data_IF_894329325108
#
_entry.id   IF_894329325108
#
_cell.length_a   1.000
_cell.length_b   1.000
_cell.length_c   1.000
_cell.angle_alpha   90.00
_cell.angle_beta   90.00
_cell.angle_gamma   90.00
#
_symmetry.space_group_name_H-M   'P 1'
#
loop_
_entity.id
_entity.type
_entity.pdbx_description
1 polymer ?
#
# COMPACT_ATOMS: atom_id res chain seq x y z
N UNK A 1 -43.68 -9.09 3.64
CA UNK A 1 -44.84 -8.48 3.20
C UNK A 1 -45.15 -7.35 4.75
N UNK A 2 -44.43 -6.39 4.59
CA UNK A 2 -44.91 -5.16 5.72
C UNK A 2 -45.82 -4.50 5.21
N UNK A 3 -47.26 -4.95 5.79
CA UNK A 3 -48.50 -3.70 5.33
C UNK A 3 -47.99 -2.28 5.94
N UNK A 4 -47.71 -1.45 5.55
CA UNK A 4 -47.73 -0.32 5.49
C UNK A 4 -49.12 -0.10 5.64
N UNK A 5 -49.84 0.09 6.81
CA UNK A 5 -51.23 0.20 7.20
C UNK A 5 -50.96 1.76 7.87
N UNK A 6 -51.29 2.96 7.21
CA UNK A 6 -51.89 3.91 7.90
C UNK A 6 -51.56 5.91 7.51
N UNK A 7 -50.57 5.76 6.29
CA UNK A 7 -50.19 7.06 5.43
C UNK A 7 -51.21 7.23 4.46
N UNK A 8 -52.14 8.25 4.54
CA UNK A 8 -53.02 8.50 3.36
C UNK A 8 -52.04 9.48 2.29
N UNK A 9 -52.28 8.92 1.08
CA UNK A 9 -50.94 9.52 0.12
C UNK A 9 -51.45 10.63 -0.25
N UNK A 10 -52.56 11.14 -0.24
CA UNK A 10 -53.64 12.67 -1.14
C UNK A 10 -52.85 13.98 -0.21
N UNK A 11 -51.53 13.80 0.47
CA UNK A 11 -51.36 15.18 1.42
C UNK A 11 -50.11 15.35 0.94
N UNK A 12 -49.13 14.55 0.98
CA UNK A 12 -47.95 14.49 0.78
C UNK A 12 -47.43 15.11 -0.71
N UNK A 13 -46.98 16.06 -0.27
CA UNK A 13 -45.65 16.63 -1.13
C UNK A 13 -44.36 15.84 -1.46
N UNK A 14 -43.71 16.18 -3.25
CA UNK A 14 -42.82 14.94 -3.47
C UNK A 14 -41.32 15.32 -2.34
N UNK A 15 -41.37 16.39 -2.05
CA UNK A 15 -40.42 15.98 -0.96
C UNK A 15 -40.41 15.59 0.46
N UNK A 16 -41.52 14.99 0.55
CA UNK A 16 -42.10 14.42 2.02
C UNK A 16 -41.51 15.53 3.30
N UNK A 17 -41.39 16.72 3.31
CA UNK A 17 -41.15 17.69 4.75
C UNK A 17 -40.36 17.37 5.62
N UNK A 18 -39.27 16.13 4.73
CA UNK A 18 -37.59 15.86 6.29
C UNK A 18 -36.75 16.65 5.41
N UNK A 19 -36.13 17.79 6.53
CA UNK A 19 -35.23 18.83 6.21
C UNK A 19 -34.18 17.91 7.12
N UNK A 20 -32.94 19.28 6.87
CA UNK A 20 -31.49 18.91 8.01
C UNK A 20 -31.56 17.73 8.36
N UNK A 21 -31.24 16.62 7.35
CA UNK A 21 -31.13 14.70 7.73
C UNK A 21 -29.28 15.17 7.84
N UNK A 22 -28.97 14.72 8.90
CA UNK A 22 -27.79 14.58 9.69
C UNK A 22 -27.35 12.35 9.77
N UNK A 23 -26.34 12.35 8.60
CA UNK A 23 -26.88 10.74 8.18
C UNK A 23 -25.44 10.76 9.69
N UNK A 24 -25.51 9.47 9.92
CA UNK A 24 -24.54 8.75 10.92
C UNK A 24 -23.50 8.53 10.34
N UNK A 25 -21.90 8.09 11.77
CA UNK A 25 -21.70 7.55 11.09
C UNK A 25 -21.41 5.93 11.54
N UNK A 26 -21.12 5.19 10.21
CA UNK A 26 -21.63 3.61 9.89
C UNK A 26 -20.42 2.80 10.46
N UNK A 27 -19.56 2.07 11.29
CA UNK A 27 -18.73 1.22 10.95
C UNK A 27 -19.59 -0.47 11.51
N UNK A 28 -18.15 -1.16 10.74
CA UNK A 28 -18.85 -2.48 11.33
C UNK A 28 -19.92 -2.96 13.09
N UNK A 29 -19.04 -2.18 13.53
CA UNK A 29 -19.54 -2.20 14.78
C UNK A 29 -21.43 -1.74 14.78
N UNK A 30 -21.66 -0.89 13.84
CA UNK A 30 -22.56 -0.95 13.57
C UNK A 30 -23.71 -2.03 13.61
N UNK A 31 -23.27 -2.46 12.90
CA UNK A 31 -24.31 -3.63 12.02
C UNK A 31 -24.86 -4.46 13.61
N UNK A 32 -25.97 -4.83 13.29
CA UNK A 32 -27.37 -5.23 13.91
C UNK A 32 -27.45 -4.49 15.27
N UNK A 33 -27.04 -3.22 15.50
CA UNK A 33 -27.24 -2.66 16.47
C UNK A 33 -28.07 -0.99 16.63
N UNK A 34 -28.75 -0.11 17.24
CA UNK A 34 -29.53 0.83 17.04
C UNK A 34 -28.64 2.40 16.44
N UNK A 35 -29.45 2.58 15.72
CA UNK A 35 -28.66 4.08 15.29
C UNK A 35 -29.79 5.19 15.35
N UNK A 36 -29.33 6.48 15.26
CA UNK A 36 -30.17 7.42 15.23
C UNK A 36 -30.12 8.18 14.18
N UNK A 37 -30.79 8.54 12.77
CA UNK A 37 -30.92 9.82 12.05
C UNK A 37 -31.82 10.87 12.73
N UNK A 38 -30.84 11.94 12.65
CA UNK A 38 -31.47 13.52 12.91
C UNK A 38 -31.83 13.83 11.94
N UNK A 39 -33.08 14.59 12.14
CA UNK A 39 -33.84 15.66 11.09
C UNK A 39 -34.70 16.24 11.25
N UNK A 40 -35.76 17.03 10.82
CA UNK A 40 -36.63 17.34 11.22
C UNK A 40 -38.39 17.07 9.94
N UNK A 41 -39.27 16.62 10.61
CA UNK A 41 -40.38 16.92 9.88
C UNK A 41 -40.84 14.97 9.61
N UNK A 42 -39.86 14.22 10.16
CA UNK A 42 -40.24 12.47 10.35
C UNK A 42 -41.59 12.42 11.02
N UNK A 43 -42.79 11.66 10.93
CA UNK A 43 -43.49 11.25 11.12
C UNK A 43 -43.92 9.88 11.92
N UNK A 44 -44.94 9.21 12.04
CA UNK A 44 -45.00 8.09 12.87
C UNK A 44 -44.76 6.96 11.95
N UNK A 45 -45.13 7.17 10.34
CA UNK A 45 -45.43 5.99 9.62
C UNK A 45 -44.09 6.09 8.41
N UNK A 46 -43.17 6.60 8.89
CA UNK A 46 -41.87 6.92 8.13
C UNK A 46 -40.86 5.35 8.70
N UNK A 47 -40.44 4.73 7.38
CA UNK A 47 -39.26 3.94 7.47
C UNK A 47 -38.00 4.15 6.77
N UNK A 48 -37.11 3.63 6.95
CA UNK A 48 -36.46 3.88 6.29
C UNK A 48 -35.59 2.58 5.74
N UNK A 49 -34.88 3.17 4.31
CA UNK A 49 -34.10 1.52 3.59
C UNK A 49 -32.91 2.16 3.26
N UNK A 50 -32.18 1.30 3.28
CA UNK A 50 -31.00 1.18 2.33
C UNK A 50 -30.94 0.38 0.84
N UNK A 51 -30.72 1.42 0.21
CA UNK A 51 -30.80 1.35 -1.05
C UNK A 51 -29.63 0.87 -1.61
N UNK A 52 -28.87 -0.19 -2.59
CA UNK A 52 -27.92 -0.60 -3.08
C UNK A 52 -27.16 0.74 -4.20
N UNK A 53 -26.14 1.42 -3.92
CA UNK A 53 -26.03 2.30 -5.01
C UNK A 53 -25.60 2.05 -6.25
N UNK A 54 -24.91 0.58 -6.32
CA UNK A 54 -24.62 -0.42 -7.75
C UNK A 54 -26.27 -0.71 -8.04
N UNK A 55 -26.14 0.13 -9.32
CA UNK A 55 -27.48 -0.36 -10.44
C UNK A 55 -28.03 -1.77 -10.61
N UNK A 56 -27.80 -2.58 -9.37
CA UNK A 56 -28.26 -4.08 -9.95
C UNK A 56 -29.60 -4.49 -9.04
N UNK A 57 -30.17 -5.27 -9.69
CA UNK A 57 -31.77 -5.80 -9.21
C UNK A 57 -31.80 -6.03 -8.04
N UNK A 58 -30.62 -5.53 -6.75
CA UNK A 58 -30.67 -5.53 -5.36
C UNK A 58 -31.69 -4.96 -4.97
N UNK A 59 -33.09 -5.53 -4.20
CA UNK A 59 -33.75 -5.18 -3.24
C UNK A 59 -33.51 -4.19 -2.46
N UNK A 60 -33.94 -2.91 -1.87
CA UNK A 60 -33.44 -2.21 -0.26
C UNK A 60 -33.96 -3.05 0.56
N UNK A 61 -32.95 -3.02 1.31
CA UNK A 61 -32.71 -3.34 2.82
C UNK A 61 -33.81 -2.54 4.05
N UNK A 62 -34.94 -2.93 3.87
CA UNK A 62 -35.68 -2.05 4.94
C UNK A 62 -35.18 -2.65 6.83
N UNK A 63 -35.27 -1.17 7.09
CA UNK A 63 -34.48 -0.87 8.59
C UNK A 63 -36.21 -1.18 9.35
N UNK A 64 -35.76 -1.91 10.74
CA UNK A 64 -36.36 -2.45 11.90
C UNK A 64 -36.67 -0.84 11.94
N UNK A 65 -37.56 0.18 12.66
CA UNK A 65 -38.07 1.34 13.39
C UNK A 65 -37.94 0.68 15.15
N UNK A 66 -37.07 1.38 15.96
CA UNK A 66 -37.30 1.56 16.97
C UNK A 66 -38.23 2.56 17.67
N UNK A 67 -37.97 3.96 17.20
CA UNK A 67 -38.79 5.23 17.64
C UNK A 67 -39.00 6.48 16.36
N UNK A 68 -40.04 7.06 16.34
CA UNK A 68 -39.97 8.18 15.74
C UNK A 68 -40.26 9.55 16.52
N UNK A 69 -39.49 10.45 16.02
CA UNK A 69 -40.07 11.91 16.62
C UNK A 69 -39.92 12.86 15.77
N UNK A 70 -40.44 13.79 15.94
CA UNK A 70 -40.28 14.77 14.32
C UNK A 70 -38.69 15.62 14.30
N UNK A 71 -38.02 15.26 15.16
CA UNK A 71 -36.27 15.46 14.65
C UNK A 71 -35.53 14.32 14.70
N UNK A 72 -35.99 13.50 14.74
CA UNK A 72 -35.44 11.81 14.58
C UNK A 72 -35.72 10.43 14.38
N UNK A 73 -35.53 9.46 13.84
CA UNK A 73 -35.85 8.13 13.74
C UNK A 73 -34.72 7.60 14.61
N UNK A 74 -34.98 6.59 15.13
CA UNK A 74 -33.98 5.76 15.23
C UNK A 74 -34.55 4.12 14.93
N UNK A 75 -33.72 3.70 14.14
CA UNK A 75 -33.87 2.09 13.33
C UNK A 75 -32.62 1.23 14.17
N UNK A 76 -32.79 0.05 14.19
CA UNK A 76 -32.10 -1.24 13.91
C UNK A 76 -31.36 -1.17 12.80
N UNK A 77 -29.75 -0.67 12.64
CA UNK A 77 -29.12 -1.19 11.62
C UNK A 77 -28.92 -2.10 11.04
N UNK A 78 -29.12 -2.64 9.84
CA UNK A 78 -29.28 -4.30 9.34
C UNK A 78 -27.80 -5.12 9.38
N UNK A 79 -27.91 -6.36 10.40
CA UNK A 79 -26.52 -6.90 10.00
C UNK A 79 -26.15 -7.92 8.97
N UNK A 80 -27.20 -7.55 8.06
CA UNK A 80 -27.13 -7.63 6.63
C UNK A 80 -26.55 -6.67 5.42
N UNK A 81 -26.27 -5.60 6.19
CA UNK A 81 -25.86 -4.41 5.21
C UNK A 81 -24.20 -4.56 5.16
N UNK A 82 -24.12 -5.48 4.64
CA UNK A 82 -22.24 -5.83 4.34
C UNK A 82 -21.62 -4.96 3.02
N UNK A 83 -22.66 -4.09 2.59
CA UNK A 83 -21.90 -3.07 1.57
C UNK A 83 -21.62 -1.55 1.81
N UNK A 84 -20.23 -1.25 1.55
CA UNK A 84 -19.55 -0.30 1.72
C UNK A 84 -20.54 1.21 1.60
N UNK A 85 -21.66 1.62 0.89
CA UNK A 85 -22.14 2.33 0.55
C UNK A 85 -23.36 2.05 0.35
N UNK A 86 -24.50 2.96 0.82
CA UNK A 86 -25.95 2.99 0.84
C UNK A 86 -26.95 3.89 -0.21
N UNK A 87 -27.80 3.99 -0.36
CA UNK A 87 -28.25 5.19 -0.54
C UNK A 87 -29.40 5.10 0.72
N UNK A 88 -29.52 5.65 1.57
CA UNK A 88 -30.32 5.73 2.84
C UNK A 88 -31.86 6.85 2.20
N UNK A 89 -32.68 5.93 1.85
CA UNK A 89 -34.01 6.17 1.49
C UNK A 89 -35.24 5.99 2.40
N UNK A 90 -35.92 7.15 2.70
CA UNK A 90 -37.04 7.21 3.53
C UNK A 90 -38.59 7.17 2.13
N UNK A 91 -39.20 5.78 3.04
CA UNK A 91 -40.20 5.53 2.31
C UNK A 91 -41.60 5.76 3.34
N UNK A 92 -42.76 6.92 2.86
CA UNK A 92 -43.81 7.35 3.46
C UNK A 92 -45.05 6.82 2.50
N UNK A 93 -45.92 5.86 2.89
CA UNK A 93 -46.77 5.18 2.24
C UNK A 93 -45.93 4.36 0.90
N UNK A 94 -46.62 5.01 -0.46
CA UNK A 94 -46.44 4.51 -1.58
C UNK A 94 -44.58 5.92 -1.87
N UNK A 95 -44.53 6.82 -1.48
CA UNK A 95 -43.34 7.59 -1.97
C UNK A 95 -42.35 7.33 -1.24
N UNK A 96 -41.01 7.60 -2.04
CA UNK A 96 -39.68 7.22 -1.69
C UNK A 96 -39.05 8.76 -1.83
N UNK A 97 -38.36 8.73 -0.78
CA UNK A 97 -36.73 10.27 -0.72
C UNK A 97 -35.60 9.49 -0.75
N UNK A 98 -34.66 9.57 -1.60
CA UNK A 98 -33.32 9.37 -0.90
C UNK A 98 -32.86 10.74 0.02
N UNK A 99 -32.61 10.63 1.24
CA UNK A 99 -32.07 11.63 2.25
C UNK A 99 -30.67 11.45 2.08
N UNK A 100 -29.79 10.77 1.60
CA UNK A 100 -28.03 10.73 1.39
C UNK A 100 -27.49 9.55 1.20
N UNK A 101 -26.39 9.66 1.60
CA UNK A 101 -25.53 8.32 0.83
C UNK A 101 -25.00 7.83 2.75
N UNK A 102 -24.98 6.99 3.09
CA UNK A 102 -24.69 6.55 4.26
C UNK A 102 -22.84 5.35 3.78
N UNK A 103 -21.91 5.88 4.31
CA UNK A 103 -20.87 5.16 3.86
C UNK A 103 -20.74 5.04 5.62
N UNK A 104 -19.69 3.38 5.26
CA UNK A 104 -19.17 3.11 6.70
C UNK A 104 -18.01 3.44 6.43
N UNK A 105 -17.14 3.32 7.54
CA UNK A 105 -15.54 3.80 8.41
C UNK A 105 -15.20 2.53 8.07
N UNK A 106 -14.13 2.67 7.65
CA UNK A 106 -12.76 1.12 7.52
C UNK A 106 -11.90 1.36 8.26
N UNK A 107 -11.09 2.54 8.99
CA UNK A 107 -10.08 2.74 9.84
C UNK A 107 -10.04 4.19 9.74
N UNK A 108 -8.60 4.44 10.32
CA UNK A 108 -8.46 5.95 10.52
C UNK A 108 -7.32 6.37 10.02
N UNK A 109 -6.66 7.35 9.59
CA UNK A 109 -5.76 8.35 9.19
C UNK A 109 -5.19 9.33 9.96
N UNK A 110 -4.25 8.85 11.06
CA UNK A 110 -3.71 9.64 12.17
C UNK A 110 -2.98 10.66 11.72
N UNK A 111 -2.17 10.76 10.76
CA UNK A 111 -1.25 12.07 9.97
C UNK A 111 -2.01 12.86 9.20
N UNK A 112 -2.25 14.37 10.20
CA UNK A 112 -2.99 15.28 9.67
C UNK A 112 -2.67 15.89 8.10
N UNK A 113 -1.19 15.60 7.65
CA UNK A 113 -0.53 16.26 6.71
C UNK A 113 -1.22 15.49 5.82
N UNK A 114 -1.23 13.83 5.85
CA UNK A 114 -1.31 13.24 5.01
C UNK A 114 -3.17 13.60 4.75
N UNK A 115 -4.17 13.57 5.98
CA UNK A 115 -5.27 13.57 5.51
C UNK A 115 -5.70 14.96 4.72
N UNK A 116 -4.76 15.65 4.63
CA UNK A 116 -4.90 17.00 4.21
C UNK A 116 -5.03 17.15 2.66
N UNK A 117 -3.33 16.17 2.48
CA UNK A 117 -3.59 15.85 1.01
C UNK A 117 -4.30 15.11 0.26
N UNK A 118 -4.73 14.36 1.04
CA UNK A 118 -6.07 13.65 0.57
C UNK A 118 -7.27 13.71 0.30
N UNK A 119 -7.51 15.16 1.49
CA UNK A 119 -9.05 15.63 0.83
C UNK A 119 -8.80 17.01 0.39
N UNK A 120 -7.81 17.26 0.03
CA UNK A 120 -7.65 18.03 -1.24
C UNK A 120 -7.73 17.56 -3.00
N UNK A 121 -7.83 16.33 -2.78
CA UNK A 121 -8.14 15.42 -3.70
C UNK A 121 -9.66 14.86 -3.60
N UNK A 122 -9.78 14.16 -2.72
CA UNK A 122 -11.26 13.92 -1.96
C UNK A 122 -12.05 14.48 -1.06
N UNK A 123 -12.77 15.75 -1.13
CA UNK A 123 -12.89 15.76 0.15
C UNK A 123 -14.08 15.33 1.24
N UNK A 124 -14.98 13.93 0.50
CA UNK A 124 -15.60 13.58 1.61
C UNK A 124 -15.21 12.47 1.46
N UNK A 125 -13.99 12.21 1.62
CA UNK A 125 -13.42 10.55 1.68
C UNK A 125 -12.89 10.38 3.48
N UNK A 126 -13.07 11.52 4.20
CA UNK A 126 -12.77 11.56 5.75
C UNK A 126 -13.96 12.44 6.41
N UNK A 127 -14.38 11.79 7.52
CA UNK A 127 -15.14 12.06 9.10
C UNK A 127 -13.82 12.38 10.06
N UNK A 128 -13.41 13.57 10.27
CA UNK A 128 -12.36 13.93 11.39
C UNK A 128 -10.91 12.90 10.95
N UNK A 129 -10.54 11.88 11.53
CA UNK A 129 -9.17 11.40 11.06
C UNK A 129 -10.22 9.68 10.50
N UNK A 130 -11.45 9.60 11.05
CA UNK A 130 -11.94 8.00 9.51
C UNK A 130 -12.14 8.17 8.75
N UNK A 131 -11.93 6.98 7.85
CA UNK A 131 -11.70 6.93 6.38
C UNK A 131 -13.08 6.33 5.78
N UNK A 132 -13.62 6.95 5.18
CA UNK A 132 -14.86 6.14 4.42
C UNK A 132 -14.13 5.07 3.50
N UNK A 133 -15.24 4.22 3.58
CA UNK A 133 -15.04 2.92 3.00
C UNK A 133 -15.30 3.10 1.28
N UNK A 134 -15.74 4.26 1.05
CA UNK A 134 -15.42 4.82 -0.29
C UNK A 134 -14.09 4.98 -0.65
N UNK A 135 -13.01 5.24 0.23
CA UNK A 135 -11.55 5.14 -0.15
C UNK A 135 -10.93 4.11 -1.18
N UNK A 136 -11.47 3.13 -1.39
CA UNK A 136 -11.09 1.85 -2.01
C UNK A 136 -11.57 1.91 -3.80
N UNK A 137 -12.37 3.37 -4.01
CA UNK A 137 -13.13 3.70 -5.47
C UNK A 137 -12.50 4.58 -5.53
N UNK A 138 -12.40 5.38 -4.92
CA UNK A 138 -10.84 6.46 -5.62
C UNK A 138 -10.14 6.10 -6.50
N UNK A 139 -10.01 6.85 -7.70
CA UNK A 139 -8.96 7.26 -8.24
C UNK A 139 -8.06 7.78 -8.68
N UNK A 140 -6.47 7.33 -9.49
CA UNK A 140 -5.42 8.60 -9.02
C UNK A 140 -5.22 8.45 -10.36
N UNK A 141 -4.99 9.57 -11.09
CA UNK A 141 -4.47 10.07 -12.64
C UNK A 141 -3.25 8.89 -12.76
N UNK A 142 -3.38 7.84 -13.86
CA UNK A 142 -2.54 6.75 -14.05
C UNK A 142 -2.01 6.05 -12.79
N UNK A 143 -2.85 5.81 -11.71
CA UNK A 143 -2.80 4.92 -10.58
C UNK A 143 -1.53 6.13 -9.37
N UNK A 144 -1.27 7.08 -9.79
CA UNK A 144 -0.36 7.81 -9.31
C UNK A 144 -0.40 8.94 -8.16
N UNK A 145 -0.38 8.48 -6.90
CA UNK A 145 -0.11 9.43 -5.89
C UNK A 145 0.75 10.41 -5.63
N UNK A 146 1.02 11.74 -5.23
CA UNK A 146 2.48 12.62 -5.06
C UNK A 146 1.90 12.69 -4.04
N UNK A 147 2.36 12.48 -2.67
CA UNK A 147 2.44 13.63 -1.78
C UNK A 147 3.70 13.95 -0.81
N UNK A 148 4.81 14.14 -1.91
CA UNK A 148 6.08 14.79 -1.54
C UNK A 148 5.46 16.30 -0.95
N UNK A 149 7.18 16.30 -0.20
CA UNK A 149 6.83 17.91 0.34
C UNK A 149 6.02 18.24 1.40
N UNK A 150 5.83 17.50 2.12
CA UNK A 150 4.35 17.49 2.94
C UNK A 150 4.21 17.13 4.29
N UNK A 151 5.53 17.08 4.75
CA UNK A 151 5.71 16.83 6.05
C UNK A 151 5.08 15.72 7.23
N UNK A 152 4.65 14.44 6.20
CA UNK A 152 4.05 13.85 6.40
C UNK A 152 5.05 12.91 7.29
N UNK A 153 4.41 12.25 8.88
CA UNK A 153 5.27 11.56 8.96
C UNK A 153 4.80 9.99 9.29
N UNK A 154 3.39 9.67 8.89
CA UNK A 154 2.80 8.33 8.83
C UNK A 154 2.32 8.11 7.47
N UNK A 155 2.06 6.55 6.94
CA UNK A 155 1.33 6.77 5.66
C UNK A 155 0.41 5.54 6.53
N UNK A 156 -0.04 5.74 7.84
CA UNK A 156 -1.07 4.35 8.47
C UNK A 156 -2.36 5.19 7.92
N UNK A 157 -3.15 3.81 7.47
CA UNK A 157 -4.76 4.53 6.55
C UNK A 157 -4.63 4.59 5.19
N UNK A 158 -3.40 4.43 4.30
CA UNK A 158 -3.06 4.70 3.26
C UNK A 158 -3.39 2.95 2.40
N UNK A 159 -3.46 2.34 3.39
CA UNK A 159 -4.40 0.65 2.69
C UNK A 159 -5.04 0.73 2.27
N UNK A 160 -6.01 1.72 2.62
CA UNK A 160 -7.18 1.96 2.07
C UNK A 160 -7.33 1.95 1.02
N UNK A 161 -6.87 2.87 -0.03
CA UNK A 161 -6.89 3.36 -0.87
C UNK A 161 -6.17 2.53 -2.20
N UNK A 162 -6.97 1.30 -2.27
CA UNK A 162 -6.43 0.28 -3.28
C UNK A 162 -6.43 0.25 -4.59
N UNK A 163 -6.56 1.98 -5.41
CA UNK A 163 -6.01 2.40 -6.87
C UNK A 163 -4.61 3.01 -6.85
N UNK A 164 -3.61 3.23 -5.86
CA UNK A 164 -2.23 3.63 -5.82
C UNK A 164 -1.47 2.63 -6.62
N UNK A 165 -0.85 2.86 -7.66
CA UNK A 165 -0.21 1.77 -8.29
C UNK A 165 1.79 2.68 -8.29
N UNK A 166 1.58 3.95 -8.33
CA UNK A 166 2.47 4.89 -8.00
C UNK A 166 2.80 5.22 -6.48
N UNK A 167 3.73 5.54 -6.07
CA UNK A 167 3.75 6.52 -4.41
C UNK A 167 4.95 6.94 -5.09
N UNK A 168 4.72 8.61 -4.56
CA UNK A 168 5.56 9.90 -4.73
C UNK A 168 5.63 10.36 -3.25
N UNK A 169 6.75 10.31 -2.35
CA UNK A 169 6.45 10.74 -0.90
C UNK A 169 7.96 11.62 -0.52
N UNK A 170 8.81 12.02 -1.25
CA UNK A 170 9.66 12.80 -1.23
C UNK A 170 9.82 13.61 -0.15
N UNK A 171 11.22 13.75 0.35
CA UNK A 171 11.18 15.07 1.14
C UNK A 171 9.59 15.00 2.28
N UNK A 172 9.73 13.88 2.79
CA UNK A 172 9.19 13.47 3.90
C UNK A 172 9.72 13.17 5.21
N UNK A 173 9.07 13.06 6.33
CA UNK A 173 9.85 12.44 7.67
C UNK A 173 9.05 10.82 8.03
N UNK A 174 8.90 9.98 6.66
CA UNK A 174 7.83 8.47 6.74
C UNK A 174 8.96 7.50 7.19
N UNK A 175 8.36 6.97 8.19
CA UNK A 175 9.77 5.93 8.74
C UNK A 175 9.61 4.55 8.25
N UNK A 176 8.62 4.08 7.72
CA UNK A 176 7.77 2.98 6.91
C UNK A 176 6.76 2.87 6.22
N UNK A 177 6.51 2.20 5.21
CA UNK A 177 5.49 2.45 4.44
C UNK A 177 4.65 0.76 4.75
N UNK A 178 3.73 0.88 4.38
CA UNK A 178 2.47 0.23 4.99
C UNK A 178 2.87 -1.25 3.75
N UNK A 179 2.85 -2.49 4.32
CA UNK A 179 2.88 -3.73 3.21
C UNK A 179 1.81 -4.14 2.52
N UNK A 180 0.58 -3.44 2.89
CA UNK A 180 -0.16 -3.81 2.14
C UNK A 180 -0.15 -2.74 0.83
N UNK A 181 0.20 -1.60 0.93
CA UNK A 181 0.77 -0.40 -0.34
C UNK A 181 1.95 -1.38 -0.84
N UNK A 182 2.86 -1.34 -0.48
CA UNK A 182 4.16 -2.03 -0.99
C UNK A 182 3.87 -2.88 -2.01
N UNK A 183 2.80 -4.27 -1.50
CA UNK A 183 2.73 -4.97 -2.43
C UNK A 183 1.67 -4.70 -3.44
N UNK A 184 1.44 -3.69 -3.86
CA UNK A 184 0.15 -3.17 -4.86
C UNK A 184 1.00 -2.40 -5.98
N UNK A 185 2.06 -1.38 -5.35
CA UNK A 185 2.76 -0.64 -6.23
C UNK A 185 3.66 -1.48 -7.41
N UNK A 186 3.64 -0.42 -8.81
CA UNK A 186 4.72 -0.41 -9.49
C UNK A 186 5.71 0.47 -9.84
N UNK A 187 5.79 1.08 -8.86
CA UNK A 187 6.84 2.41 -8.30
C UNK A 187 6.79 2.83 -7.23
N UNK A 188 7.62 3.20 -6.62
CA UNK A 188 8.00 4.02 -5.36
C UNK A 188 9.15 4.66 -5.01
N UNK A 189 8.76 5.79 -5.24
CA UNK A 189 9.69 7.04 -5.10
C UNK A 189 9.85 8.05 -3.95
N UNK A 190 10.38 7.51 -3.00
CA UNK A 190 10.63 7.91 -1.45
C UNK A 190 12.48 8.61 -1.37
N UNK A 191 12.82 9.63 -2.38
CA UNK A 191 13.37 10.27 -1.73
C UNK A 191 13.70 11.29 -0.52
N UNK A 192 14.64 10.76 0.30
CA UNK A 192 14.65 11.68 1.62
C UNK A 192 13.65 11.36 2.42
N UNK A 193 13.09 10.75 2.09
CA UNK A 193 11.74 10.47 2.99
C UNK A 193 11.56 9.90 4.48
N UNK A 194 13.30 9.98 4.86
CA UNK A 194 13.14 9.27 6.51
C UNK A 194 12.92 7.90 7.00
N UNK A 195 12.94 6.99 5.70
CA UNK A 195 12.71 5.61 6.10
C UNK A 195 13.95 5.11 6.91
N UNK A 196 13.35 4.54 7.58
CA UNK A 196 14.35 3.64 9.11
C UNK A 196 14.10 2.01 8.58
N UNK A 197 13.47 1.75 7.98
CA UNK A 197 12.71 0.16 7.68
C UNK A 197 12.06 -0.02 5.88
N UNK A 198 12.23 -0.77 5.00
CA UNK A 198 11.56 -1.57 4.18
C UNK A 198 11.32 -2.34 3.54
N UNK A 199 10.21 -2.99 3.95
CA UNK A 199 9.80 -4.29 4.01
C UNK A 199 9.29 -4.83 2.60
N UNK A 200 10.06 -4.95 1.44
CA UNK A 200 9.28 -4.80 0.19
C UNK A 200 8.74 -6.04 -0.09
N UNK A 201 8.92 -7.13 0.24
CA UNK A 201 8.82 -8.68 0.02
C UNK A 201 9.52 -9.98 1.36
N UNK A 202 8.70 -11.11 1.57
CA UNK A 202 8.84 -12.29 1.67
C UNK A 202 9.08 -13.44 0.60
N UNK A 203 9.31 -14.68 1.30
CA UNK A 203 9.29 -15.88 0.88
C UNK A 203 7.80 -16.66 0.45
N UNK A 204 6.83 -16.21 1.60
CA UNK A 204 5.74 -16.76 1.23
C UNK A 204 4.29 -15.90 0.59
N UNK A 205 5.18 -13.92 0.89
CA UNK A 205 4.43 -12.76 0.37
C UNK A 205 5.42 -12.43 -0.62
N UNK A 206 5.73 -13.02 -1.43
CA UNK A 206 6.33 -12.05 -2.75
C UNK A 206 6.03 -11.12 -3.56
N UNK A 207 7.13 -9.91 -4.08
CA UNK A 207 6.41 -8.65 -4.61
C UNK A 207 6.71 -8.95 -5.97
N UNK A 208 5.72 -9.01 -7.03
CA UNK A 208 5.53 -9.73 -8.34
C UNK A 208 4.92 -8.00 -9.25
N UNK A 209 4.87 -6.68 -8.51
CA UNK A 209 4.19 -5.51 -8.81
C UNK A 209 5.52 -4.65 -9.06
N UNK A 210 6.14 -4.66 -8.00
CA UNK A 210 7.11 -3.40 -7.90
C UNK A 210 8.40 -3.20 -9.31
N UNK A 211 8.01 -2.59 -9.70
CA UNK A 211 9.07 -2.46 -11.27
C UNK A 211 10.54 -1.38 -11.04
N UNK A 212 10.30 -0.34 -10.08
CA UNK A 212 11.12 0.69 -9.99
C UNK A 212 10.91 1.22 -8.68
N UNK A 213 11.74 1.30 -7.76
CA UNK A 213 12.47 1.27 -6.35
C UNK A 213 13.44 2.96 -6.92
N UNK A 214 12.94 4.11 -5.76
CA UNK A 214 13.88 5.15 -5.26
C UNK A 214 13.44 5.53 -4.41
N UNK A 215 15.10 5.23 -3.72
CA UNK A 215 14.95 5.85 -2.22
C UNK A 215 16.41 6.23 -1.77
N UNK A 216 16.87 7.08 -2.75
CA UNK A 216 17.91 7.94 -1.93
C UNK A 216 17.78 8.70 -1.37
N UNK A 217 19.07 9.46 -0.83
CA UNK A 217 18.82 10.06 0.43
C UNK A 217 18.35 9.63 1.80
N UNK A 218 17.71 8.23 2.21
CA UNK A 218 17.64 7.46 3.21
C UNK A 218 18.44 7.44 3.92
N UNK A 219 19.32 8.13 4.90
CA UNK A 219 20.06 8.08 5.86
C UNK A 219 20.17 7.49 7.04
N UNK A 220 18.99 6.94 7.26
CA UNK A 220 18.67 6.13 8.40
C UNK A 220 18.40 4.92 8.24
N UNK A 221 18.32 4.44 6.58
CA UNK A 221 17.71 3.33 6.28
C UNK A 221 19.27 2.09 5.91
N UNK A 222 19.48 1.26 6.69
CA UNK A 222 20.66 0.59 6.54
C UNK A 222 20.71 -1.24 5.91
N UNK A 223 19.24 -1.47 5.63
CA UNK A 223 19.09 -2.49 5.20
C UNK A 223 18.22 -2.39 3.66
N UNK A 224 18.36 -3.38 2.95
CA UNK A 224 17.42 -3.59 1.58
C UNK A 224 17.81 -4.99 1.18
N UNK A 225 16.37 -5.42 0.87
CA UNK A 225 16.02 -7.15 0.50
C UNK A 225 15.74 -7.08 -0.48
N UNK A 226 15.59 -7.38 -2.14
CA UNK A 226 15.29 -7.30 -3.14
C UNK A 226 14.83 -8.76 -3.90
N UNK A 227 15.27 -9.74 -3.30
CA UNK A 227 15.52 -11.65 -3.50
C UNK A 227 13.89 -12.00 -3.83
N UNK A 228 13.34 -11.15 -3.15
CA UNK A 228 11.71 -11.34 -3.79
C UNK A 228 11.08 -10.29 -4.22
N UNK A 229 11.75 -9.76 -4.49
CA UNK A 229 10.83 -8.70 -5.69
C UNK A 229 11.34 -8.96 -7.35
N UNK A 230 10.31 -9.84 -7.39
CA UNK A 230 10.50 -10.70 -9.24
C UNK A 230 10.52 -9.73 -10.41
N UNK A 231 10.29 -8.85 -10.46
CA UNK A 231 10.24 -7.58 -11.57
C UNK A 231 10.48 -6.45 -11.26
N UNK A 232 11.41 -6.40 -10.66
CA UNK A 232 12.50 -5.18 -10.28
C UNK A 232 13.56 -4.77 -11.74
N UNK A 233 13.56 -3.89 -12.14
CA UNK A 233 14.16 -3.43 -13.04
C UNK A 233 14.92 -2.32 -12.88
N UNK A 234 14.58 -1.29 -11.90
CA UNK A 234 15.08 -0.01 -11.88
C UNK A 234 15.48 0.17 -10.29
N UNK A 235 17.06 0.07 -9.60
CA UNK A 235 17.24 0.51 -8.52
C UNK A 235 17.91 1.66 -8.11
N UNK A 236 17.55 2.68 -7.63
CA UNK A 236 18.58 3.83 -6.48
C UNK A 236 18.56 3.93 -5.00
N UNK A 237 19.69 3.76 -4.93
CA UNK A 237 19.74 4.28 -3.49
C UNK A 237 20.92 4.66 -2.78
N UNK A 238 21.31 5.88 -3.79
CA UNK A 238 22.19 6.92 -3.51
C UNK A 238 22.42 7.47 -2.16
N UNK A 239 23.41 8.13 -1.43
CA UNK A 239 23.47 8.47 -0.37
C UNK A 239 22.63 8.17 1.30
N UNK A 240 22.48 7.03 0.72
CA UNK A 240 21.61 5.74 2.08
C UNK A 240 22.94 5.43 2.62
N UNK A 241 22.77 4.69 4.11
CA UNK A 241 23.75 4.21 4.68
C UNK A 241 23.65 2.59 4.94
N UNK A 242 23.64 2.57 3.88
CA UNK A 242 23.30 0.71 3.86
C UNK A 242 24.43 -0.26 4.37
N UNK A 243 24.40 -1.01 5.09
CA UNK A 243 25.16 -1.91 5.98
C UNK A 243 24.81 -3.38 4.64
N UNK A 244 23.54 -3.39 4.41
CA UNK A 244 22.98 -5.19 4.00
C UNK A 244 22.26 -4.48 2.59
N UNK A 245 22.81 -5.14 1.66
CA UNK A 245 21.68 -4.96 0.29
C UNK A 245 21.59 -6.43 -0.25
N UNK A 246 20.82 -6.94 -0.30
CA UNK A 246 20.33 -8.02 -1.79
C UNK A 246 19.92 -7.74 -2.63
N UNK A 247 20.73 -7.99 -3.72
CA UNK A 247 20.20 -7.72 -5.23
C UNK A 247 19.69 -8.90 -5.97
N UNK A 248 19.94 -10.31 -5.41
CA UNK A 248 19.53 -11.88 -5.84
C UNK A 248 17.96 -11.39 -6.59
N UNK A 249 17.85 -11.87 -7.72
CA UNK A 249 16.66 -11.81 -8.02
C UNK A 249 16.58 -13.29 -8.71
N UNK A 250 15.57 -14.07 -8.16
CA UNK A 250 15.15 -15.44 -8.02
C UNK A 250 14.58 -15.43 -9.45
N UNK A 251 13.92 -14.61 -9.87
CA UNK A 251 13.34 -15.04 -11.75
C UNK A 251 14.32 -14.27 -12.83
N UNK A 252 15.32 -13.94 -12.44
CA UNK A 252 16.04 -13.57 -13.82
C UNK A 252 15.76 -14.56 -14.93
N UNK A 253 15.76 -15.88 -14.90
CA UNK A 253 15.70 -16.94 -15.64
C UNK A 253 14.37 -16.81 -16.53
N UNK A 254 13.71 -15.70 -16.38
CA UNK A 254 12.43 -15.24 -17.40
C UNK A 254 12.66 -13.91 -17.74
N UNK A 255 13.58 -13.20 -17.74
CA UNK A 255 13.90 -11.74 -18.30
C UNK A 255 14.09 -10.82 -17.77
N UNK A 256 13.24 -10.44 -16.14
CA UNK A 256 12.76 -9.00 -15.65
C UNK A 256 13.82 -9.60 -14.50
N UNK A 257 15.45 -8.85 -14.80
CA UNK A 257 16.22 -8.45 -14.06
C UNK A 257 17.04 -6.96 -14.08
N UNK A 258 17.10 -6.62 -13.07
CA UNK A 258 18.23 -5.36 -12.58
C UNK A 258 19.42 -5.60 -13.39
N UNK A 259 19.42 -4.71 -14.34
CA UNK A 259 20.16 -4.42 -15.24
C UNK A 259 21.88 -3.78 -14.22
N UNK A 260 22.28 -4.36 -13.72
CA UNK A 260 23.68 -3.73 -12.59
C UNK A 260 24.31 -2.56 -13.72
N UNK A 261 24.42 -3.20 -15.19
CA UNK A 261 25.23 -1.66 -16.01
C UNK A 261 24.28 -0.75 -16.00
N UNK A 262 22.78 -0.40 -16.18
CA UNK A 262 21.92 0.03 -16.38
C UNK A 262 22.23 1.75 -15.53
N UNK A 263 22.29 3.29 -15.85
CA UNK A 263 22.47 3.76 -14.93
C UNK A 263 21.58 4.27 -13.91
N UNK A 264 20.58 3.24 -14.22
CA UNK A 264 18.73 3.34 -12.88
C UNK A 264 19.37 2.15 -11.80
N UNK A 265 20.39 1.70 -12.08
CA UNK A 265 21.06 0.65 -10.77
C UNK A 265 22.24 1.13 -9.93
N UNK A 266 21.76 1.82 -8.98
CA UNK A 266 22.48 2.66 -8.08
C UNK A 266 22.55 2.35 -6.94
N UNK A 267 23.38 2.82 -5.65
CA UNK A 267 22.95 2.30 -4.62
C UNK A 267 24.52 2.86 -3.77
N UNK A 268 24.87 2.99 -2.83
CA UNK A 268 25.79 3.58 -1.75
C UNK A 268 25.83 3.08 -0.46
N UNK A 269 26.90 2.43 0.26
CA UNK A 269 27.42 1.81 1.38
C UNK A 269 27.48 2.85 2.40
N UNK A 270 26.94 2.43 3.73
CA UNK A 270 27.54 3.48 4.76
C UNK A 270 29.35 3.33 4.67
N UNK A 271 29.77 4.54 4.84
CA UNK A 271 30.90 5.05 5.26
C UNK A 271 31.87 4.39 6.63
N UNK A 272 31.18 3.81 7.24
CA UNK A 272 31.49 3.83 8.74
C UNK A 272 32.34 2.29 8.65
N UNK A 273 33.73 2.45 8.68
CA UNK A 273 34.35 1.75 8.31
C UNK A 273 34.75 0.16 9.84
N UNK A 274 33.63 0.81 10.46
CA UNK A 274 33.12 -0.13 11.86
C UNK A 274 32.23 -0.77 11.70
N UNK A 275 31.49 -0.87 10.63
CA UNK A 275 30.16 -1.73 10.10
C UNK A 275 30.47 -2.89 9.41
N UNK A 276 29.89 -3.89 9.55
CA UNK A 276 30.36 -4.73 8.37
C UNK A 276 29.28 -4.57 7.43
N UNK A 277 29.70 -4.88 6.11
CA UNK A 277 28.93 -4.18 4.91
C UNK A 277 28.23 -5.47 3.87
N UNK A 278 27.70 -6.08 3.56
CA UNK A 278 27.44 -6.73 2.50
C UNK A 278 26.70 -6.93 1.96
N UNK A 279 26.91 -6.95 -0.08
CA UNK A 279 26.11 -7.18 -0.68
C UNK A 279 26.16 -8.60 -1.28
N UNK A 280 25.09 -8.79 -1.44
CA UNK A 280 24.72 -10.27 -2.17
C UNK A 280 24.02 -10.31 -3.67
N UNK A 281 24.77 -10.89 -4.88
CA UNK A 281 24.46 -10.31 -6.21
C UNK A 281 24.37 -12.34 -6.73
N UNK A 282 23.84 -12.31 -7.99
CA UNK A 282 24.28 -13.36 -8.55
C UNK A 282 25.74 -13.35 -9.26
N UNK A 283 26.34 -14.52 -9.05
CA UNK A 283 27.68 -14.91 -9.04
C UNK A 283 27.85 -14.75 -10.43
N UNK A 284 26.85 -14.60 -11.60
CA UNK A 284 27.40 -14.29 -13.01
C UNK A 284 27.92 -13.42 -13.57
N UNK A 285 26.64 -12.42 -13.41
CA UNK A 285 27.16 -11.18 -13.37
C UNK A 285 28.50 -10.52 -13.08
N UNK A 286 29.28 -11.03 -11.92
CA UNK A 286 30.59 -10.40 -11.52
C UNK A 286 31.56 -11.14 -12.22
N UNK A 287 31.40 -11.80 -13.30
CA UNK A 287 32.20 -12.35 -14.84
C UNK A 287 32.46 -11.43 -15.94
N UNK A 288 31.15 -11.25 -16.15
CA UNK A 288 30.95 -10.43 -17.36
C UNK A 288 30.86 -9.03 -17.08
N UNK A 289 30.26 -8.28 -16.11
CA UNK A 289 30.12 -7.29 -15.61
C UNK A 289 30.20 -6.42 -14.85
N UNK A 290 31.35 -6.95 -13.79
CA UNK A 290 31.76 -6.41 -12.64
C UNK A 290 32.83 -4.34 -12.50
N UNK A 291 33.19 -4.90 -14.40
CA UNK A 291 33.78 -3.98 -14.33
C UNK A 291 33.35 -2.22 -15.06
N UNK A 292 32.01 -2.74 -15.16
CA UNK A 292 30.98 -1.35 -15.55
C UNK A 292 29.81 -1.22 -14.96
N UNK A 293 29.49 -1.81 -13.57
CA UNK A 293 29.28 -0.95 -12.30
C UNK A 293 29.89 0.18 -11.92
N UNK A 294 29.79 1.09 -11.54
CA UNK A 294 30.28 1.84 -10.66
C UNK A 294 30.20 1.89 -9.33
N UNK A 295 29.27 1.13 -9.17
CA UNK A 295 28.37 1.31 -8.00
C UNK A 295 28.90 -0.13 -7.16
N UNK A 296 28.98 -0.79 -7.98
CA UNK A 296 29.47 -2.16 -7.03
C UNK A 296 30.98 -2.35 -7.20
N UNK A 297 32.13 -1.71 -8.29
CA UNK A 297 33.11 -1.14 -8.01
C UNK A 297 33.40 -0.45 -6.97
N UNK A 298 33.13 0.44 -6.91
CA UNK A 298 32.88 1.67 -5.63
C UNK A 298 32.75 0.91 -4.48
N UNK A 299 31.61 0.26 -4.15
CA UNK A 299 31.14 -0.57 -2.68
C UNK A 299 32.50 -1.80 -2.22
N UNK A 300 33.23 -2.12 -3.58
CA UNK A 300 34.36 -2.97 -3.21
C UNK A 300 35.94 -2.40 -2.90
N UNK A 301 35.71 -1.39 -3.38
CA UNK A 301 36.91 -0.32 -3.09
C UNK A 301 37.21 0.11 -1.45
N UNK A 302 35.85 0.24 -1.71
CA UNK A 302 35.19 0.61 0.05
C UNK A 302 35.48 -0.29 0.88
N UNK A 303 35.51 -1.66 0.73
CA UNK A 303 35.60 -2.62 1.36
C UNK A 303 34.49 -3.09 2.28
N UNK A 304 33.19 -3.22 1.34
CA UNK A 304 32.34 -3.76 1.28
C UNK A 304 32.56 -5.29 0.85
N UNK A 305 31.97 -6.10 1.72
CA UNK A 305 32.04 -7.64 1.39
C UNK A 305 30.80 -8.02 0.45
N UNK A 306 31.36 -8.74 -0.88
CA UNK A 306 30.44 -8.79 -1.95
C UNK A 306 30.45 -10.86 -2.07
N UNK A 307 29.11 -11.23 -1.55
CA UNK A 307 28.50 -12.68 -2.01
C UNK A 307 27.57 -12.72 -3.47
N UNK A 308 28.58 -13.70 -3.66
CA UNK A 308 28.21 -14.33 -5.16
C UNK A 308 26.86 -15.26 -5.36
N UNK A 309 26.24 -15.77 -5.41
CA UNK A 309 25.22 -16.73 -6.05
C UNK A 309 25.36 -17.54 -6.85
N UNK A 310 25.28 -18.80 -7.17
CA UNK A 310 25.02 -19.29 -7.97
C UNK A 310 23.79 -19.76 -8.06
N UNK A 311 22.55 -19.35 -8.99
CA UNK A 311 21.31 -19.95 -8.86
C UNK A 311 21.09 -21.07 -9.68
N UNK A 312 22.28 -21.44 -10.61
CA UNK A 312 21.98 -22.74 -11.27
C UNK A 312 22.33 -23.83 -10.66
N UNK A 313 22.93 -23.72 -9.12
CA UNK A 313 23.00 -24.80 -8.33
C UNK A 313 21.70 -24.70 -7.43
N UNK A 314 20.89 -24.12 -7.20
CA UNK A 314 19.74 -23.96 -6.41
C UNK A 314 18.62 -24.40 -7.02
N UNK A 315 18.40 -25.08 -7.69
CA UNK A 315 17.65 -25.85 -8.77
C UNK A 315 17.94 -27.58 -9.11
N UNK A 316 17.46 -28.32 -9.07
CA UNK A 316 16.55 -28.74 -7.93
C UNK A 316 16.52 -29.35 -6.98
N UNK A 317 18.02 -29.40 -6.65
CA UNK A 317 18.02 -30.45 -5.15
C UNK A 317 18.36 -30.15 -3.99
N UNK A 318 17.98 -28.30 -4.14
CA UNK A 318 17.54 -27.79 -2.70
C UNK A 318 18.82 -27.77 -1.14
N UNK A 319 19.82 -28.38 -1.82
CA UNK A 319 20.87 -28.32 -0.95
C UNK A 319 22.50 -27.71 -0.65
N UNK A 320 22.42 -27.11 -2.35
CA UNK A 320 23.87 -26.44 -1.75
C UNK A 320 23.83 -25.14 -2.51
N UNK A 321 23.35 -24.14 -1.54
CA UNK A 321 23.56 -22.50 -1.62
C UNK A 321 25.26 -22.55 -2.31
N UNK A 322 25.81 -22.96 -3.22
CA UNK A 322 27.27 -22.18 -3.68
C UNK A 322 27.33 -20.40 -3.51
N UNK A 323 27.93 -19.74 -2.13
CA UNK A 323 28.18 -18.21 -2.53
C UNK A 323 29.88 -18.45 -2.21
N UNK A 324 29.87 -17.29 -2.83
CA UNK A 324 31.47 -16.78 -2.79
C UNK A 324 31.74 -15.63 -2.09
N UNK A 325 33.01 -15.16 -1.50
CA UNK A 325 32.68 -13.85 -0.60
C UNK A 325 33.43 -13.62 -1.47
N UNK A 326 33.37 -12.27 -1.84
CA UNK A 326 34.64 -11.64 -2.46
C UNK A 326 34.92 -10.23 -1.84
N UNK A 327 34.87 -10.64 -0.49
CA UNK A 327 34.77 -9.31 0.51
C UNK A 327 36.39 -9.09 0.24
N UNK A 328 37.12 -7.79 -0.21
CA UNK A 328 38.38 -7.50 -0.30
C UNK A 328 38.87 -7.64 -1.75
N UNK A 329 38.34 -7.91 -2.54
CA UNK A 329 38.52 -8.89 -3.72
C UNK A 329 39.96 -8.25 -4.18
N UNK A 330 40.62 -7.51 -3.97
CA UNK A 330 41.58 -7.10 -4.55
C UNK A 330 42.68 -7.98 -3.70
N UNK A 331 42.45 -8.25 -2.21
CA UNK A 331 43.32 -8.99 -1.41
C UNK A 331 42.65 -10.64 -1.65
N UNK A 332 41.82 -10.47 -1.78
CA UNK A 332 41.57 -12.16 -2.01
C UNK A 332 41.59 -12.75 -3.19
N UNK A 333 42.28 -11.94 -4.17
CA UNK A 333 42.75 -12.03 -5.50
C UNK A 333 44.06 -13.13 -5.29
N UNK A 334 44.40 -13.08 -4.19
CA UNK A 334 45.90 -13.56 -4.28
C UNK A 334 45.44 -14.94 -3.29
N UNK A 335 44.16 -15.52 -3.36
CA UNK A 335 43.72 -16.51 -2.58
C UNK A 335 43.42 -17.75 -3.29
N UNK A 336 43.04 -17.34 -4.77
CA UNK A 336 42.63 -18.27 -5.51
C UNK A 336 42.80 -19.87 -5.23
N UNK A 337 43.45 -20.55 -4.80
CA UNK A 337 43.83 -21.85 -4.38
C UNK A 337 42.71 -22.47 -3.76
N UNK A 338 41.98 -21.64 -2.76
CA UNK A 338 41.12 -22.06 -1.88
C UNK A 338 39.99 -21.44 -2.00
N UNK A 339 39.59 -21.54 -3.61
CA UNK A 339 38.48 -20.97 -4.21
C UNK A 339 37.73 -22.82 -4.54
N UNK A 340 36.39 -23.07 -3.55
CA UNK A 340 36.47 -24.82 -3.89
C UNK A 340 35.85 -25.10 -5.82
N UNK A 341 34.98 -24.46 -6.18
CA UNK A 341 34.43 -24.28 -7.62
C UNK A 341 35.69 -24.06 -8.36
N UNK A 342 36.11 -25.13 -9.43
CA UNK A 342 36.90 -25.37 -10.09
C UNK A 342 36.44 -24.51 -11.56
N UNK A 343 35.50 -24.16 -11.75
CA UNK A 343 35.06 -23.37 -12.58
C UNK A 343 35.29 -22.32 -12.75
N UNK A 344 34.99 -21.58 -11.01
CA UNK A 344 35.11 -20.20 -10.89
C UNK A 344 36.39 -20.02 -10.84
N UNK A 345 37.36 -20.99 -10.23
CA UNK A 345 38.85 -20.57 -10.34
C UNK A 345 39.68 -20.89 -11.47
N UNK A 346 38.88 -21.26 -12.82
CA UNK A 346 39.87 -21.16 -14.37
C UNK A 346 38.82 -20.31 -14.87
N UNK A 347 37.68 -19.77 -14.18
CA UNK A 347 37.67 -18.29 -15.18
C UNK A 347 38.18 -16.90 -14.47
N UNK A 348 38.88 -16.87 -13.43
CA UNK A 348 39.25 -15.97 -12.74
C UNK A 348 40.94 -15.76 -12.90
N UNK A 349 41.12 -16.75 -13.66
CA UNK A 349 43.15 -16.74 -14.28
C UNK A 349 42.75 -16.19 -15.49
#
# INVERSE_FOLDING_TARGET
>A
MVFLLGCEDEKLGTDLGVTNVVLPDISEESLGTEITIQGNGFIDCDVLALSPLSGGTEQPIYMETREVQSDHITVLYPSTATKDSYGLVLVRGSKMRTLGVINSTVGVMPDENLRNALSALFPDIFKGEKISSSAKYVTFTDGTLNISDKNITSLEGLEYFSNIRKLICNNNDISEIPAEVLSRLSELTAQNAGLTKLELATSEQPNTTLVSLNIDGSTKLESVDLYYCYNIEKFSALNCKLVYLDVRNYHSIYGGCLNYNSTDFKFTFSDDASKERLLKMESWWMDSYYSNSGSIVDAINNGVTVEGYDWMHDYPDGNNNYYYSYGKYQKTMKKYGEIPDINLRNALK
#
